data_IF_561212471782
#
_entry.id   IF_561212471782
#
_cell.length_a   1.000
_cell.length_b   1.000
_cell.length_c   1.000
_cell.angle_alpha   90.00
_cell.angle_beta   90.00
_cell.angle_gamma   90.00
#
_symmetry.space_group_name_H-M   'P 1'
#
loop_
_entity.id
_entity.type
_entity.pdbx_description
1 polymer ?
#
# COMPACT_ATOMS: atom_id res chain seq x y z
N UNK A 1 5.52 11.17 -12.31
CA UNK A 1 5.34 9.65 -11.95
C UNK A 1 6.37 8.88 -10.63
N UNK A 2 6.22 8.68 -9.67
CA UNK A 2 7.49 8.19 -8.84
C UNK A 2 7.53 6.93 -9.24
N UNK A 3 8.46 6.45 -10.45
CA UNK A 3 8.91 5.50 -10.48
C UNK A 3 9.53 4.34 -9.81
N UNK A 4 10.66 4.64 -8.74
CA UNK A 4 10.97 3.92 -7.66
C UNK A 4 10.18 3.58 -6.84
N UNK A 5 9.14 4.31 -6.47
CA UNK A 5 7.75 4.08 -5.44
C UNK A 5 7.34 2.73 -6.11
N UNK A 6 6.68 2.89 -7.09
CA UNK A 6 6.06 1.69 -8.22
C UNK A 6 7.06 0.44 -8.21
N UNK A 7 7.98 0.84 -8.26
CA UNK A 7 9.20 -0.68 -8.58
C UNK A 7 9.66 -1.25 -7.24
N UNK A 8 9.41 -0.57 -6.42
CA UNK A 8 9.30 -0.81 -4.73
C UNK A 8 8.37 -1.72 -4.54
N UNK A 9 7.30 -0.95 -4.18
CA UNK A 9 5.89 -1.60 -4.44
C UNK A 9 5.60 -3.04 -5.07
N UNK A 10 6.13 -3.09 -6.79
CA UNK A 10 6.09 -4.10 -7.70
C UNK A 10 6.22 -5.28 -6.71
N UNK A 11 7.06 -5.76 -6.35
CA UNK A 11 7.75 -6.25 -5.43
C UNK A 11 7.26 -6.91 -4.06
N UNK A 12 6.14 -6.29 -3.76
CA UNK A 12 5.64 -6.43 -2.73
C UNK A 12 4.26 -6.77 -2.83
N UNK A 13 3.69 -7.84 -2.24
CA UNK A 13 2.51 -8.38 -2.56
C UNK A 13 1.26 -6.98 -1.77
N UNK A 14 0.16 -6.45 -2.94
CA UNK A 14 -0.44 -5.81 -2.65
C UNK A 14 -0.99 -5.58 -1.29
N UNK A 15 -1.32 -6.34 -0.73
CA UNK A 15 -1.65 -6.77 0.78
C UNK A 15 -0.77 -6.03 1.96
N UNK A 16 0.41 -6.27 1.41
CA UNK A 16 1.01 -5.53 2.37
C UNK A 16 1.79 -4.00 2.02
N UNK A 17 1.46 -3.32 0.92
CA UNK A 17 1.41 -2.01 0.64
C UNK A 17 0.72 -1.09 1.49
N UNK A 18 -0.42 -1.40 2.30
CA UNK A 18 -0.40 -0.18 3.56
C UNK A 18 0.59 -0.35 4.58
N UNK A 19 0.99 -1.17 5.05
CA UNK A 19 1.61 -2.01 6.49
C UNK A 19 3.30 -0.68 5.63
N UNK A 20 3.57 -0.87 4.82
CA UNK A 20 5.01 -0.15 4.25
C UNK A 20 5.02 1.35 3.92
N UNK A 21 3.41 1.63 3.52
CA UNK A 21 2.70 3.16 4.07
C UNK A 21 2.97 3.64 4.86
N UNK A 22 1.96 2.74 5.98
CA UNK A 22 1.99 3.18 7.35
C UNK A 22 3.74 3.66 8.44
N UNK A 23 4.68 2.50 8.03
CA UNK A 23 6.08 3.16 8.35
C UNK A 23 6.40 4.15 8.07
N UNK A 24 6.31 4.19 6.38
CA UNK A 24 6.50 5.47 5.90
C UNK A 24 6.47 6.54 6.73
N UNK A 25 4.78 6.73 6.54
CA UNK A 25 4.52 8.14 7.44
C UNK A 25 4.63 8.39 9.13
N UNK A 26 5.19 7.31 9.55
CA UNK A 26 6.05 7.40 10.62
C UNK A 26 7.05 7.95 10.64
N UNK A 27 8.77 7.40 9.73
CA UNK A 27 9.37 7.44 9.49
C UNK A 27 9.55 9.20 9.07
N UNK A 28 9.57 9.83 8.21
CA UNK A 28 9.42 10.68 7.24
C UNK A 28 8.86 12.11 7.83
N UNK A 29 10.10 12.54 8.69
CA UNK A 29 9.89 14.46 8.41
C UNK A 29 8.71 14.77 7.54
N UNK A 30 7.52 15.41 8.44
CA UNK A 30 6.77 16.09 7.80
C UNK A 30 6.51 17.45 8.34
N UNK A 31 6.18 18.52 7.41
CA UNK A 31 5.34 19.55 7.68
C UNK A 31 3.95 19.58 8.09
N UNK A 32 3.21 20.54 8.61
CA UNK A 32 2.33 20.63 8.78
C UNK A 32 1.11 20.52 7.72
N UNK A 33 1.31 21.51 6.27
CA UNK A 33 0.73 21.48 4.69
C UNK A 33 1.11 20.18 4.57
N UNK A 34 2.17 18.99 4.60
CA UNK A 34 2.34 17.95 3.92
C UNK A 34 1.19 16.93 4.38
N UNK A 35 0.98 17.31 5.97
CA UNK A 35 0.05 16.25 6.50
C UNK A 35 -1.68 16.67 6.07
N UNK A 36 -2.00 18.01 5.77
CA UNK A 36 -3.16 18.28 5.60
C UNK A 36 -3.56 17.73 4.27
N UNK A 37 -1.86 17.80 3.16
CA UNK A 37 -2.67 17.46 1.77
C UNK A 37 -2.99 15.79 1.81
N UNK A 38 -1.86 15.19 2.90
CA UNK A 38 -2.13 13.38 2.78
C UNK A 38 -3.20 13.63 3.34
N UNK A 39 -4.18 14.09 4.43
CA UNK A 39 -5.60 13.85 4.76
C UNK A 39 -6.81 14.10 3.52
N UNK A 40 -6.45 15.37 2.61
CA UNK A 40 -7.10 15.26 1.46
C UNK A 40 -7.19 14.24 0.25
N UNK A 41 -6.22 13.62 0.30
CA UNK A 41 -5.75 12.81 -0.25
C UNK A 41 -6.34 11.38 0.03
N UNK A 42 -6.26 11.15 1.00
CA UNK A 42 -6.98 10.37 1.82
C UNK A 42 -8.47 10.20 1.72
N UNK A 43 -8.84 11.12 1.97
CA UNK A 43 -10.54 11.51 1.79
C UNK A 43 -11.04 11.30 0.49
N UNK A 44 -10.30 12.00 -0.47
CA UNK A 44 -10.73 11.71 -1.89
C UNK A 44 -10.66 10.04 -2.22
N UNK A 45 -9.80 9.33 -1.70
CA UNK A 45 -9.36 7.96 -1.80
C UNK A 45 -10.71 7.05 -1.31
N UNK A 46 -11.23 7.77 -0.62
CA UNK A 46 -12.49 6.64 0.29
C UNK A 46 -13.86 6.41 -1.12
N UNK A 47 -14.42 6.99 -2.39
CA UNK A 47 -14.59 6.84 -3.30
C UNK A 47 -14.28 5.46 -4.12
N UNK A 48 -12.60 5.08 -3.98
CA UNK A 48 -12.81 4.14 -4.43
C UNK A 48 -11.73 2.70 -3.30
N UNK A 49 -12.59 2.90 -2.85
CA UNK A 49 -12.45 1.95 -1.80
C UNK A 49 -12.57 0.05 -2.16
N UNK A 50 -11.67 -0.54 -1.67
CA UNK A 50 -12.40 -1.61 -2.10
C UNK A 50 -12.68 -2.90 -0.52
N UNK A 51 -13.73 -3.85 -0.87
CA UNK A 51 -13.55 -4.62 0.53
C UNK A 51 -12.88 -5.65 0.89
N UNK A 52 -12.02 -6.20 -0.05
CA UNK A 52 -10.77 -7.02 0.12
C UNK A 52 -9.70 -6.24 -0.49
N UNK A 53 -8.29 -6.05 -0.81
CA UNK A 53 -7.09 -5.91 -1.26
C UNK A 53 -6.56 -7.38 -2.23
N UNK A 54 -6.88 -7.24 -3.22
CA UNK A 54 -6.44 -8.84 -3.66
C UNK A 54 -4.93 -9.12 -3.38
N UNK A 55 -4.34 -10.25 -3.78
CA UNK A 55 -3.04 -10.91 -3.61
C UNK A 55 -2.79 -10.35 -5.40
N UNK A 56 -1.90 -10.03 -5.46
CA UNK A 56 -1.17 -10.11 -6.84
C UNK A 56 -0.03 -10.87 -6.81
N UNK A 57 0.44 -11.33 -5.92
CA UNK A 57 1.55 -12.48 -5.99
C UNK A 57 1.41 -13.66 -6.83
N UNK A 58 2.66 -14.42 -7.35
CA UNK A 58 2.32 -15.35 -8.05
C UNK A 58 2.41 -16.35 -6.81
N UNK A 59 1.70 -16.96 -7.14
CA UNK A 59 0.93 -18.67 -6.70
C UNK A 59 2.29 -19.47 -5.82
N UNK A 60 2.46 -19.80 -4.51
CA UNK A 60 3.53 -20.34 -3.88
C UNK A 60 4.80 -19.28 -3.71
N UNK A 61 4.77 -18.10 -4.03
CA UNK A 61 5.55 -16.82 -3.38
C UNK A 61 5.16 -16.06 -2.26
N UNK A 62 3.92 -16.48 -1.99
CA UNK A 62 3.36 -15.45 -0.94
C UNK A 62 2.54 -16.53 0.15
N UNK A 63 2.91 -15.66 1.52
CA UNK A 63 2.49 -16.54 2.86
C UNK A 63 0.87 -16.06 3.46
N UNK A 64 0.55 -15.20 2.45
CA UNK A 64 -0.94 -14.59 2.51
C UNK A 64 -2.47 -15.26 2.71
N UNK A 65 -1.99 -16.99 2.44
CA UNK A 65 -2.74 -17.93 2.66
C UNK A 65 -3.83 -17.70 1.59
N UNK A 66 -3.86 -17.16 0.83
CA UNK A 66 -4.99 -16.87 -0.41
C UNK A 66 -4.59 -18.00 -1.71
N UNK A 67 -3.27 -18.33 -1.62
CA UNK A 67 -2.74 -19.29 -2.58
C UNK A 67 -2.09 -20.49 -2.06
N UNK A 68 -2.81 -21.29 -0.77
CA UNK A 68 -2.48 -22.17 0.26
C UNK A 68 -3.72 -23.14 -0.92
N UNK A 69 -3.49 -23.78 -1.96
CA UNK A 69 -3.85 -24.90 -2.35
C UNK A 69 -4.12 -25.80 -1.37
N UNK A 70 -4.98 -26.87 -1.19
CA UNK A 70 -4.84 -28.06 -0.14
C UNK A 70 -4.68 -29.68 -1.33
#
# INVERSE_FOLDING_TARGET
>A
MNQQADDLFSKFCQRKHVAILKHLLKEVPMTDSDIDDLQALLLSKREETVDEVPCNCIPGQCRCKEHLEL
#
